data_IF_351873649954
#
_entry.id   IF_351873649954
#
_cell.length_a   1.000
_cell.length_b   1.000
_cell.length_c   1.000
_cell.angle_alpha   90.00
_cell.angle_beta   90.00
_cell.angle_gamma   90.00
#
_symmetry.space_group_name_H-M   'P 1'
#
loop_
_entity.id
_entity.type
_entity.pdbx_description
1 polymer ?
#
# COMPACT_ATOMS: atom_id res chain seq x y z
N UNK A 1 -10.41 -28.87 -9.95
CA UNK A 1 -9.22 -29.48 -9.63
C UNK A 1 -8.21 -28.69 -9.59
N UNK A 2 -8.08 -27.97 -8.58
CA UNK A 2 -7.19 -27.11 -8.12
C UNK A 2 -5.72 -27.31 -7.98
N UNK A 3 -4.77 -27.35 -9.05
CA UNK A 3 -3.79 -27.68 -8.35
C UNK A 3 -2.82 -26.57 -7.84
N UNK A 4 -2.86 -27.24 -5.94
CA UNK A 4 -2.02 -25.97 -5.42
C UNK A 4 -0.03 -26.74 -5.47
N UNK A 5 0.72 -25.95 -6.23
CA UNK A 5 2.06 -26.41 -6.17
C UNK A 5 3.07 -25.33 -4.80
N UNK A 6 2.81 -26.04 -3.90
CA UNK A 6 3.06 -25.63 -2.52
C UNK A 6 3.16 -26.04 -1.17
N UNK A 7 3.80 -26.68 -0.49
CA UNK A 7 3.47 -27.25 0.76
C UNK A 7 3.13 -26.23 1.94
N UNK A 8 2.40 -26.05 1.90
CA UNK A 8 1.31 -25.12 2.95
C UNK A 8 0.32 -26.07 3.45
N UNK A 9 -0.09 -26.58 4.62
CA UNK A 9 -1.69 -27.23 5.30
C UNK A 9 -1.98 -26.27 5.22
N UNK A 10 -3.29 -26.14 4.83
CA UNK A 10 -4.08 -25.20 4.96
C UNK A 10 -5.11 -25.96 6.55
N UNK A 11 -4.44 -25.14 8.00
CA UNK A 11 -4.71 -25.36 8.67
C UNK A 11 -5.97 -24.83 10.16
N UNK A 12 -6.64 -23.93 9.65
CA UNK A 12 -8.30 -23.80 9.67
C UNK A 12 -9.28 -23.76 8.67
N UNK A 13 -10.43 -23.39 9.10
CA UNK A 13 -11.49 -22.84 8.77
C UNK A 13 -11.34 -20.86 8.48
N UNK A 14 -10.62 -20.25 9.27
CA UNK A 14 -10.49 -19.48 8.85
C UNK A 14 -9.36 -18.81 7.62
N UNK A 15 -8.68 -19.86 7.46
CA UNK A 15 -7.50 -19.68 5.99
C UNK A 15 -8.15 -19.93 4.98
N UNK A 16 -9.72 -21.29 5.16
CA UNK A 16 -10.41 -21.28 3.81
C UNK A 16 -11.25 -20.13 3.07
N UNK A 17 -11.41 -19.29 4.35
CA UNK A 17 -12.99 -18.03 4.35
C UNK A 17 -12.13 -16.90 3.47
N UNK A 18 -10.20 -16.71 4.06
CA UNK A 18 -9.77 -15.79 3.62
C UNK A 18 -9.48 -15.98 2.18
N UNK A 19 -9.30 -17.32 1.66
CA UNK A 19 -8.89 -17.74 0.28
C UNK A 19 -10.33 -17.51 -0.45
N UNK A 20 -11.65 -17.61 0.14
CA UNK A 20 -12.80 -17.20 -0.88
C UNK A 20 -12.59 -15.97 -1.42
N UNK A 21 -12.63 -14.65 -0.01
CA UNK A 21 -12.45 -13.26 0.00
C UNK A 21 -11.70 -12.96 -1.50
N UNK A 22 -10.56 -13.78 -1.15
CA UNK A 22 -9.35 -12.90 -2.53
C UNK A 22 -9.71 -13.45 -3.54
N UNK A 23 -10.26 -14.56 -4.22
CA UNK A 23 -10.60 -15.38 -5.10
C UNK A 23 -11.90 -14.67 -5.44
N UNK A 24 -12.53 -13.91 -4.65
CA UNK A 24 -14.15 -12.50 -4.92
C UNK A 24 -13.35 -12.03 -5.75
N UNK A 25 -11.93 -11.22 -5.32
CA UNK A 25 -11.32 -9.69 -6.11
C UNK A 25 -11.05 -10.03 -7.63
N UNK A 26 -10.97 -11.56 -8.15
CA UNK A 26 -10.83 -11.45 -9.64
C UNK A 26 -9.32 -11.86 -10.34
N UNK A 27 -9.37 -11.32 -11.79
CA UNK A 27 -8.42 -11.60 -12.02
C UNK A 27 -6.75 -10.57 -11.61
N UNK A 28 -7.57 -9.09 -11.49
CA UNK A 28 -5.91 -7.99 -11.27
C UNK A 28 -6.13 -7.68 -9.70
N UNK A 29 -6.38 -9.04 -9.02
CA UNK A 29 -5.83 -8.90 -7.72
C UNK A 29 -4.59 -8.46 -7.61
N UNK A 30 -3.90 -8.24 -6.16
CA UNK A 30 -2.63 -8.16 -5.51
C UNK A 30 -2.26 -9.55 -5.34
N UNK A 31 -0.81 -9.71 -4.80
CA UNK A 31 -0.23 -10.96 -4.76
C UNK A 31 -1.30 -11.60 -3.72
N UNK A 32 -1.33 -13.13 -3.07
CA UNK A 32 -1.83 -13.75 -2.03
C UNK A 32 -0.72 -13.10 -1.08
N UNK A 33 0.48 -13.23 -1.05
CA UNK A 33 1.55 -12.50 -0.13
C UNK A 33 1.45 -11.23 0.42
N UNK A 34 1.03 -10.43 -0.71
CA UNK A 34 1.00 -8.90 -0.21
C UNK A 34 -0.84 -8.79 0.45
N UNK A 35 -1.57 -9.36 -0.22
CA UNK A 35 -2.89 -9.52 0.39
C UNK A 35 -3.29 -9.81 1.88
N UNK A 36 -2.86 -11.44 1.97
CA UNK A 36 -2.64 -11.84 3.24
C UNK A 36 -1.96 -11.29 4.57
N UNK A 37 -0.71 -10.21 4.14
CA UNK A 37 -0.18 -9.47 5.04
C UNK A 37 -0.93 -8.50 5.01
N UNK A 38 -1.70 -8.05 4.54
CA UNK A 38 -2.21 -6.19 4.43
C UNK A 38 -3.76 -6.97 5.57
N UNK A 39 -4.36 -8.04 5.27
CA UNK A 39 -5.47 -8.50 5.42
C UNK A 39 -5.00 -8.69 7.38
N UNK A 40 -4.36 -9.27 7.88
CA UNK A 40 -3.39 -9.53 8.86
C UNK A 40 -3.53 -8.19 9.99
N UNK A 41 -2.35 -7.25 9.30
CA UNK A 41 -2.54 -5.95 9.55
C UNK A 41 -3.77 -5.37 9.77
N UNK A 42 -4.67 -5.02 8.83
CA UNK A 42 -6.13 -4.61 8.56
C UNK A 42 -7.08 -4.54 9.71
N UNK A 43 -6.90 -6.26 10.29
CA UNK A 43 -7.88 -6.84 11.18
C UNK A 43 -7.31 -5.96 12.69
N UNK A 44 -6.05 -6.29 12.80
CA UNK A 44 -5.28 -6.00 14.29
C UNK A 44 -5.75 -4.23 14.19
N UNK A 45 -5.21 -3.31 13.06
CA UNK A 45 -5.46 -2.26 13.27
C UNK A 45 -6.98 -1.43 13.34
N UNK A 46 -8.41 -2.56 12.67
CA UNK A 46 -9.48 -2.17 13.22
C UNK A 46 -10.14 -2.38 14.63
N UNK A 47 -9.49 -3.35 15.47
CA UNK A 47 -9.52 -3.65 16.73
C UNK A 47 -9.18 -2.18 17.84
N UNK A 48 -7.60 -1.62 17.64
CA UNK A 48 -6.94 -1.01 18.09
C UNK A 48 -7.32 0.91 17.55
N UNK A 49 -7.46 0.91 16.34
CA UNK A 49 -8.18 2.22 15.99
C UNK A 49 -9.57 2.86 15.46
N UNK A 50 -10.04 3.76 15.70
CA UNK A 50 -11.61 4.64 15.06
C UNK A 50 -11.45 4.43 13.17
N UNK A 51 -11.59 3.23 13.10
CA UNK A 51 -11.55 3.21 11.14
C UNK A 51 -12.87 3.73 11.01
N UNK A 52 -13.04 4.79 9.92
CA UNK A 52 -14.08 4.87 9.33
C UNK A 52 -14.88 3.66 8.98
N UNK A 53 -16.15 3.25 9.69
CA UNK A 53 -16.64 2.52 9.14
C UNK A 53 -17.47 2.77 7.80
N UNK A 54 -18.25 3.85 7.23
CA UNK A 54 -18.42 4.29 5.81
C UNK A 54 -17.51 4.22 4.94
N UNK A 55 -16.30 3.44 5.21
CA UNK A 55 -15.17 3.24 4.21
C UNK A 55 -14.22 2.20 4.71
N UNK A 56 -14.83 1.01 4.35
CA UNK A 56 -14.67 -0.51 5.02
C UNK A 56 -13.19 -0.57 3.73
N UNK A 57 -12.14 0.47 3.71
CA UNK A 57 -11.21 0.53 2.55
C UNK A 57 -9.57 -0.03 2.86
N UNK A 58 -9.00 -0.86 2.02
CA UNK A 58 -8.00 -1.34 2.34
C UNK A 58 -7.04 -1.21 1.30
N UNK A 59 -5.91 -0.14 1.25
CA UNK A 59 -5.17 0.19 0.00
C UNK A 59 -4.12 -0.62 0.12
N UNK A 60 -3.27 -1.45 -0.89
CA UNK A 60 -2.45 -2.16 -0.64
C UNK A 60 -1.63 -1.55 -1.80
N UNK A 61 -0.55 -1.46 -1.41
CA UNK A 61 1.02 -0.78 -2.48
C UNK A 61 1.70 -2.02 -2.41
N UNK A 62 2.05 -2.74 -3.44
CA UNK A 62 2.90 -3.71 -3.90
C UNK A 62 4.23 -3.26 -4.13
N UNK A 63 5.52 -3.03 -3.53
CA UNK A 63 6.55 -2.78 -4.19
C UNK A 63 7.76 -3.86 -4.41
N UNK A 64 7.30 -4.84 -4.44
CA UNK A 64 7.62 -5.96 -5.26
C UNK A 64 7.55 -6.03 -6.95
N UNK A 65 6.81 -5.13 -7.30
CA UNK A 65 6.48 -4.82 -8.39
C UNK A 65 6.83 -3.88 -9.16
N UNK A 66 7.59 -3.80 -10.52
CA UNK A 66 8.33 -2.87 -10.97
C UNK A 66 7.58 -1.87 -11.46
N UNK A 67 8.01 -0.23 -11.28
CA UNK A 67 6.92 0.73 -11.07
C UNK A 67 6.16 1.44 -12.58
N UNK A 68 6.25 0.21 -13.77
CA UNK A 68 5.77 0.18 -15.07
C UNK A 68 4.41 -0.80 -14.59
N UNK A 69 4.22 -1.38 -13.75
CA UNK A 69 3.18 -1.95 -13.02
C UNK A 69 2.33 -1.22 -12.52
N UNK A 70 0.63 -1.16 -12.72
CA UNK A 70 -0.35 -1.06 -11.98
C UNK A 70 0.38 -2.18 -10.35
N UNK A 71 0.02 -1.62 -9.59
CA UNK A 71 0.92 -2.03 -7.98
C UNK A 71 0.40 -1.19 -7.00
N UNK A 72 -0.84 -0.31 -7.39
CA UNK A 72 -1.86 0.08 -6.27
C UNK A 72 -2.96 -0.92 -6.81
N UNK A 73 -3.81 -0.95 -5.27
CA UNK A 73 -5.19 -1.79 -5.22
C UNK A 73 -5.86 -0.72 -4.20
N UNK A 74 -7.09 -0.39 -4.37
CA UNK A 74 -8.15 0.13 -3.28
C UNK A 74 -8.85 -0.95 -3.58
N UNK A 75 -9.37 -1.46 -2.52
CA UNK A 75 -10.21 -2.55 -2.19
C UNK A 75 -11.74 -2.37 -1.12
N UNK A 76 -12.55 -2.60 -1.71
CA UNK A 76 -13.66 -2.72 -0.48
C UNK A 76 -13.69 -3.59 0.16
N UNK A 77 -13.31 -3.70 1.06
CA UNK A 77 -13.78 -5.21 2.35
C UNK A 77 -14.70 -5.40 2.23
N UNK A 78 -15.58 -4.71 2.61
CA UNK A 78 -17.68 -5.20 2.82
C UNK A 78 -18.16 -6.12 1.35
N UNK A 79 -17.66 -5.67 -0.02
CA UNK A 79 -18.05 -6.59 -0.91
C UNK A 79 -16.73 -7.23 -1.47
N UNK A 80 -15.97 -7.25 -1.39
CA UNK A 80 -14.49 -8.14 -1.92
C UNK A 80 -14.51 -7.15 -3.08
N UNK A 81 -14.67 -6.19 -3.51
CA UNK A 81 -14.31 -5.44 -4.76
C UNK A 81 -13.44 -4.72 -4.95
N UNK A 82 -12.64 -4.70 -6.23
CA UNK A 82 -10.99 -3.59 -6.22
C UNK A 82 -11.63 -2.42 -7.09
N UNK A 83 -12.17 -1.50 -6.29
CA UNK A 83 -12.30 -0.36 -6.56
C UNK A 83 -11.22 0.52 -7.81
N UNK A 84 -9.98 0.48 -7.40
CA UNK A 84 -8.86 0.82 -8.05
C UNK A 84 -8.00 -0.16 -8.20
N UNK A 85 -7.00 -0.08 -9.52
CA UNK A 85 -5.92 -0.85 -9.90
C UNK A 85 -5.18 0.14 -10.66
N UNK A 86 -4.03 0.99 -9.89
CA UNK A 86 -3.04 1.81 -10.74
C UNK A 86 -2.07 1.66 -10.74
N UNK A 87 -1.16 3.28 -10.84
CA UNK A 87 0.49 2.69 -11.07
C UNK A 87 0.56 3.71 -9.73
N UNK A 88 1.55 3.97 -9.03
CA UNK A 88 2.50 4.17 -8.04
C UNK A 88 3.64 4.33 -7.83
N UNK A 89 4.24 5.94 -8.06
CA UNK A 89 5.71 6.20 -7.77
C UNK A 89 6.50 5.84 -6.51
N UNK A 90 7.47 5.49 -6.50
CA UNK A 90 8.25 5.23 -5.42
C UNK A 90 9.49 6.46 -4.90
N UNK A 91 9.98 6.62 -4.07
CA UNK A 91 11.19 7.34 -3.75
C UNK A 91 12.39 7.12 -4.73
N UNK A 92 12.96 8.40 -5.05
CA UNK A 92 13.99 8.43 -5.96
C UNK A 92 15.22 7.62 -5.55
N UNK A 93 15.58 7.59 -3.89
CA UNK A 93 16.51 6.54 -3.45
C UNK A 93 16.30 5.49 -2.90
N UNK A 94 14.87 4.89 -2.96
CA UNK A 94 14.51 3.44 -3.14
C UNK A 94 14.66 2.62 -4.19
N UNK A 95 14.78 3.27 -5.06
CA UNK A 95 15.30 2.26 -6.64
C UNK A 95 15.61 3.24 -7.62
N UNK A 96 15.27 2.09 -8.54
CA UNK A 96 14.95 3.06 -10.27
C UNK A 96 13.32 2.20 -10.39
N UNK A 97 13.38 1.80 -11.32
CA UNK A 97 12.68 0.61 -11.63
C UNK A 97 11.61 -0.12 -10.65
N UNK A 98 12.40 -0.55 -9.82
CA UNK A 98 11.89 -1.65 -8.71
C UNK A 98 12.33 -0.52 -7.61
N UNK A 99 11.26 -0.68 -5.98
CA UNK A 99 12.13 -0.29 -5.06
C UNK A 99 12.43 -1.04 -4.36
N UNK A 100 13.69 -1.33 -3.71
CA UNK A 100 14.68 -2.16 -3.12
C UNK A 100 15.21 -1.58 -1.67
N UNK A 101 14.91 -0.10 -1.56
CA UNK A 101 15.45 0.35 -0.53
C UNK A 101 14.35 1.20 0.69
N UNK A 102 14.12 1.09 1.63
CA UNK A 102 13.53 1.78 2.28
C UNK A 102 14.22 2.19 3.84
N UNK A 103 13.44 3.39 4.30
CA UNK A 103 13.84 4.31 5.23
C UNK A 103 12.80 5.24 5.88
N UNK A 104 12.93 5.07 7.15
CA UNK A 104 12.12 5.72 8.11
C UNK A 104 13.13 7.40 8.48
N UNK A 105 14.16 7.12 8.09
CA UNK A 105 15.50 8.44 7.76
C UNK A 105 14.71 9.61 7.66
N UNK A 106 14.47 10.98 8.21
CA UNK A 106 14.38 12.28 7.31
C UNK A 106 15.51 12.41 6.09
N UNK A 107 14.79 13.07 4.78
CA UNK A 107 15.60 13.77 4.28
C UNK A 107 16.68 12.12 3.51
N UNK A 108 16.06 11.02 3.43
CA UNK A 108 16.57 9.88 3.03
C UNK A 108 16.23 9.73 1.63
N UNK A 109 14.92 10.36 0.91
CA UNK A 109 14.26 10.63 -0.25
C UNK A 109 14.07 9.22 -0.51
N UNK A 110 13.33 8.44 0.20
CA UNK A 110 13.30 6.63 0.68
C UNK A 110 11.84 6.82 0.63
N UNK A 111 11.19 5.75 0.36
CA UNK A 111 9.83 5.42 0.78
C UNK A 111 9.92 4.42 1.88
N UNK A 112 9.14 4.15 2.98
CA UNK A 112 8.96 3.61 4.15
C UNK A 112 7.83 2.53 3.68
N UNK A 113 7.99 1.28 4.19
CA UNK A 113 7.35 0.00 4.37
C UNK A 113 6.38 0.21 5.33
N UNK A 114 5.20 -0.33 5.16
CA UNK A 114 4.52 -0.74 6.61
C UNK A 114 2.58 -0.36 6.90
N UNK A 115 2.47 0.22 7.85
CA UNK A 115 0.70 -0.20 7.34
C UNK A 115 0.74 1.87 8.16
N UNK A 116 -0.36 2.56 7.34
CA UNK A 116 -0.55 3.70 7.98
C UNK A 116 -2.15 4.00 7.96
N UNK A 117 -2.49 5.08 8.74
CA UNK A 117 -3.58 4.98 8.64
C UNK A 117 -3.94 7.23 8.27
N UNK A 118 -4.68 6.65 6.95
CA UNK A 118 -5.18 8.56 6.02
C UNK A 118 -5.37 9.18 7.34
N UNK A 119 -5.11 10.56 6.51
CA UNK A 119 -5.67 11.36 7.42
C UNK A 119 -6.65 12.05 6.87
N UNK A 120 -6.30 13.80 7.23
CA UNK A 120 -7.24 14.47 6.30
C UNK A 120 -6.57 14.82 5.00
N UNK A 121 -7.13 15.42 4.15
CA UNK A 121 -6.59 16.38 3.03
C UNK A 121 -6.75 17.90 3.37
N UNK A 122 -5.40 18.26 2.33
CA UNK A 122 -4.64 19.17 2.16
C UNK A 122 -4.47 19.54 0.87
N UNK A 123 -4.14 21.18 0.22
CA UNK A 123 -3.86 21.81 -0.57
C UNK A 123 -2.41 22.05 -0.18
N UNK A 124 -1.29 21.97 -0.88
CA UNK A 124 0.18 21.70 -0.18
C UNK A 124 0.98 22.15 -1.48
N UNK A 125 2.12 21.67 -1.45
CA UNK A 125 3.20 22.27 -2.32
C UNK A 125 3.10 21.08 -3.62
N UNK A 126 2.96 19.83 -3.41
CA UNK A 126 2.07 18.94 -4.40
C UNK A 126 0.64 18.70 -4.72
N UNK A 127 0.24 20.37 -4.62
CA UNK A 127 -1.48 20.41 -4.95
C UNK A 127 -2.36 19.50 -3.69
N UNK A 128 -3.49 18.82 -4.54
CA UNK A 128 -4.39 17.79 -3.26
C UNK A 128 -3.70 16.73 -2.89
N UNK A 129 -3.56 16.83 -1.82
CA UNK A 129 -2.68 16.01 -1.06
C UNK A 129 -3.32 15.27 0.07
N UNK A 130 -2.91 13.78 0.45
CA UNK A 130 -3.53 13.29 1.84
C UNK A 130 -2.82 13.07 3.28
N UNK A 131 -2.45 13.23 4.00
CA UNK A 131 -1.76 12.85 5.21
C UNK A 131 -1.96 11.19 5.27
N UNK A 132 -0.34 10.92 5.63
CA UNK A 132 -0.50 9.24 5.72
C UNK A 132 0.25 9.63 7.41
N UNK A 133 -0.38 8.99 8.28
CA UNK A 133 0.36 8.45 9.76
C UNK A 133 0.76 7.22 9.77
N UNK A 134 2.35 6.96 9.75
CA UNK A 134 2.64 5.50 9.87
C UNK A 134 2.25 4.98 11.09
N UNK A 135 2.45 3.68 11.55
CA UNK A 135 1.84 3.09 12.51
C UNK A 135 2.66 1.94 13.73
N UNK A 136 3.83 2.28 12.41
CA UNK A 136 4.99 0.92 13.08
C UNK A 136 6.24 2.20 13.54
N UNK A 137 6.86 1.67 14.77
CA UNK A 137 7.68 2.33 15.42
C UNK A 137 8.92 1.91 14.37
N UNK A 138 9.90 2.81 14.39
CA UNK A 138 11.10 3.02 13.43
C UNK A 138 11.23 2.12 11.86
N UNK A 139 9.99 2.47 11.89
CA UNK A 139 10.14 1.76 10.53
C UNK A 139 8.86 2.69 9.49
N UNK A 140 7.61 3.39 9.85
CA UNK A 140 7.31 4.72 9.21
C UNK A 140 6.76 5.77 10.09
N UNK A 141 7.16 5.51 11.42
CA UNK A 141 6.26 6.30 12.60
C UNK A 141 6.65 7.79 11.86
N UNK A 142 7.86 7.94 11.56
CA UNK A 142 8.19 9.61 11.14
C UNK A 142 7.67 10.11 9.61
N UNK A 143 6.49 9.18 9.25
CA UNK A 143 5.90 9.83 7.94
C UNK A 143 5.69 11.23 7.75
N UNK A 144 4.93 11.49 9.29
CA UNK A 144 4.29 12.77 8.98
C UNK A 144 5.45 14.10 9.56
N UNK A 145 6.50 13.45 10.07
CA UNK A 145 8.09 14.69 10.53
C UNK A 145 8.49 14.56 9.16
N UNK A 146 8.72 13.32 8.08
CA UNK A 146 9.07 13.86 6.69
C UNK A 146 8.10 14.35 5.54
N UNK A 147 6.94 14.44 5.98
CA UNK A 147 6.25 15.29 5.02
C UNK A 147 5.43 14.13 3.58
N UNK A 148 5.94 12.64 4.50
CA UNK A 148 5.03 12.13 3.57
C UNK A 148 3.65 11.52 3.20
N UNK A 149 3.40 11.85 1.95
CA UNK A 149 1.86 12.36 1.84
C UNK A 149 1.41 11.66 0.52
N UNK A 150 0.05 10.86 0.45
CA UNK A 150 -0.05 10.80 -0.90
C UNK A 150 -1.05 11.80 -1.70
N UNK A 151 -0.10 12.02 -3.39
CA UNK A 151 -0.63 13.14 -3.81
C UNK A 151 -0.13 12.59 -5.37
N UNK A 152 -1.24 13.57 -6.47
CA UNK A 152 -0.76 13.34 -7.90
C UNK A 152 0.36 14.08 -8.24
N UNK A 153 0.89 13.03 -9.48
CA UNK A 153 2.01 13.66 -9.97
C UNK A 153 2.25 13.45 -11.07
N UNK A 154 2.34 14.38 -12.30
CA UNK A 154 2.66 14.08 -13.75
C UNK A 154 4.18 12.59 -14.13
N UNK A 155 4.78 13.00 -13.57
CA UNK A 155 5.89 11.68 -13.58
C UNK A 155 4.75 10.13 -13.11
N UNK A 156 4.10 9.97 -12.25
CA UNK A 156 3.51 8.72 -12.11
C UNK A 156 2.47 8.30 -13.41
N UNK A 157 2.26 9.03 -14.41
CA UNK A 157 1.45 8.87 -15.45
C UNK A 157 2.10 7.52 -16.33
N UNK A 158 1.42 6.62 -17.24
CA UNK A 158 1.52 6.23 -18.42
C UNK A 158 2.59 6.28 -19.53
N UNK A 159 2.67 7.31 -19.31
CA UNK A 159 3.14 8.53 -20.57
C UNK A 159 4.94 8.72 -20.19
N UNK A 160 5.23 8.07 -19.31
CA UNK A 160 6.70 8.20 -18.66
C UNK A 160 6.99 6.95 -18.67
N UNK A 161 6.09 5.83 -18.61
CA UNK A 161 6.35 4.32 -18.69
C UNK A 161 6.70 4.18 -20.43
N UNK A 162 6.07 4.75 -21.33
CA UNK A 162 5.98 4.56 -22.51
C UNK A 162 7.58 5.35 -23.20
N UNK A 163 7.88 6.69 -23.09
CA UNK A 163 9.09 6.91 -22.68
C UNK A 163 10.50 7.24 -22.14
N UNK A 164 10.19 6.45 -20.64
CA UNK A 164 11.25 5.98 -20.25
C UNK A 164 11.42 4.75 -19.43
N UNK A 165 10.58 3.97 -19.76
CA UNK A 165 10.47 2.16 -19.29
C UNK A 165 10.21 2.55 -17.75
N UNK A 166 9.92 3.43 -17.25
CA UNK A 166 9.51 3.35 -15.76
C UNK A 166 8.39 4.84 -15.66
N UNK A 167 8.06 4.64 -14.20
CA UNK A 167 7.62 5.94 -14.02
C UNK A 167 8.97 7.02 -13.18
N UNK A 168 8.54 8.01 -13.08
CA UNK A 168 9.15 9.05 -12.45
C UNK A 168 9.73 8.46 -10.98
N UNK A 169 9.98 9.30 -9.81
CA UNK A 169 10.40 9.16 -8.63
C UNK A 169 10.03 10.50 -7.85
N UNK A 170 9.44 10.03 -6.09
CA UNK A 170 9.30 10.88 -5.62
C UNK A 170 10.18 11.50 -4.63
N UNK A 171 9.95 11.86 -3.63
CA UNK A 171 10.98 12.26 -2.30
C UNK A 171 10.78 11.19 -0.83
N UNK A 172 9.68 10.00 -1.53
CA UNK A 172 9.39 9.05 -0.58
C UNK A 172 8.13 9.08 -0.45
N UNK A 173 7.39 10.36 -0.80
CA UNK A 173 5.90 9.94 -1.10
C UNK A 173 5.37 8.66 -2.46
N UNK A 174 4.16 8.16 -1.53
CA UNK A 174 3.34 7.36 -2.92
C UNK A 174 2.99 8.58 -3.68
N UNK A 175 3.07 8.41 -4.93
CA UNK A 175 2.39 9.34 -6.00
C UNK A 175 2.24 8.77 -7.01
N UNK A 176 0.53 9.31 -7.15
CA UNK A 176 -0.28 8.54 -8.08
C UNK A 176 -0.51 9.34 -9.30
N UNK A 177 -1.10 9.12 -10.48
CA UNK A 177 -1.47 9.42 -11.80
C UNK A 177 -2.83 10.65 -11.02
N UNK A 178 -2.35 12.12 -12.09
CA UNK A 178 -3.03 13.10 -11.50
C UNK A 178 -4.51 13.47 -11.96
N UNK A 179 -4.56 12.23 -13.52
CA UNK A 179 -5.99 11.80 -13.90
C UNK A 179 -7.04 11.52 -12.79
N UNK A 180 -6.33 10.83 -12.11
CA UNK A 180 -7.53 10.02 -10.75
C UNK A 180 -7.04 10.35 -9.15
N UNK A 181 -6.17 10.92 -8.99
CA UNK A 181 -5.69 11.05 -8.28
C UNK A 181 -6.38 11.68 -6.41
N UNK A 182 -7.56 12.79 -7.12
CA UNK A 182 -8.70 13.41 -6.65
C UNK A 182 -9.57 12.55 -5.89
N UNK A 183 -10.84 11.48 -7.00
CA UNK A 183 -11.30 10.44 -6.30
C UNK A 183 -11.00 9.71 -5.83
N UNK A 184 -9.33 9.10 -5.82
CA UNK A 184 -9.16 8.02 -5.69
C UNK A 184 -8.83 8.62 -3.59
N UNK A 185 -8.37 9.68 -3.49
CA UNK A 185 -7.61 10.56 -2.62
C UNK A 185 -9.24 10.84 -2.14
N UNK A 186 -9.79 11.34 -2.05
CA UNK A 186 -11.47 11.29 -1.96
C UNK A 186 -11.94 9.90 -0.98
N UNK A 187 -11.78 8.63 -2.01
CA UNK A 187 -11.88 7.48 -1.59
C UNK A 187 -11.29 6.72 -0.29
N UNK A 188 -10.25 7.28 -0.11
CA UNK A 188 -9.46 6.96 1.21
C UNK A 188 -9.06 7.90 2.00
N UNK A 189 -9.58 9.04 1.81
CA UNK A 189 -9.33 10.15 3.24
C UNK A 189 -10.30 9.22 4.39
N UNK A 190 -9.73 10.00 6.04
CA UNK A 190 -10.44 9.94 7.03
C UNK A 190 -10.41 8.86 7.64
N UNK A 191 -8.99 7.84 7.80
CA UNK A 191 -9.09 7.00 8.92
C UNK A 191 -9.55 5.39 8.21
N UNK A 192 -8.98 5.58 6.75
CA UNK A 192 -8.57 3.86 6.33
C UNK A 192 -7.44 3.62 6.23
N UNK A 193 -7.21 2.14 5.98
CA UNK A 193 -5.81 1.48 6.39
C UNK A 193 -5.11 1.64 4.40
N UNK A 194 -4.20 2.35 4.54
CA UNK A 194 -3.10 2.04 3.94
C UNK A 194 -1.55 1.06 3.92
N UNK A 195 -1.62 -0.11 3.37
CA UNK A 195 -0.08 -1.29 3.42
C UNK A 195 0.79 -0.65 2.08
N UNK A 196 1.76 -0.75 2.57
CA UNK A 196 2.97 -0.77 1.50
C UNK A 196 4.07 -2.06 2.00
N UNK A 197 3.47 -2.83 0.81
CA UNK A 197 4.50 -4.12 1.03
C UNK A 197 5.39 -4.20 0.50
N UNK A 198 6.21 -5.16 0.95
CA UNK A 198 7.67 -5.68 0.48
C UNK A 198 7.63 -6.95 1.28
N UNK A 199 8.46 -7.65 0.44
CA UNK A 199 9.02 -9.11 0.84
C UNK A 199 10.53 -9.31 1.37
N UNK A 200 10.72 -7.76 2.09
CA UNK A 200 11.89 -7.55 2.93
C UNK A 200 11.53 -8.78 4.40
N UNK A 201 12.25 -9.30 4.09
CA UNK A 201 12.61 -9.94 5.56
C UNK A 201 13.02 -9.61 6.79
N UNK A 202 14.04 -8.33 6.85
CA UNK A 202 13.91 -7.41 7.81
C UNK A 202 12.60 -6.46 8.19
N UNK A 203 11.81 -5.91 7.02
CA UNK A 203 10.31 -5.56 7.39
C UNK A 203 9.48 -6.46 8.32
N UNK A 204 9.12 -7.75 7.52
CA UNK A 204 8.41 -8.63 8.46
C UNK A 204 8.79 -9.17 9.66
N UNK A 205 9.69 -8.92 9.69
CA UNK A 205 10.99 -9.22 11.31
C UNK A 205 10.27 -8.34 12.39
N UNK A 206 10.33 -7.27 11.88
CA UNK A 206 10.31 -6.03 12.70
C UNK A 206 9.18 -5.73 13.11
N UNK A 207 7.74 -5.71 12.04
CA UNK A 207 6.48 -5.60 11.99
C UNK A 207 6.05 -5.26 12.84
N UNK A 208 5.15 -5.29 13.83
CA UNK A 208 4.69 -5.27 14.77
C UNK A 208 2.93 -6.24 14.62
N UNK A 209 2.42 -5.62 13.56
CA UNK A 209 1.01 -6.75 12.41
C UNK A 209 1.49 -7.62 11.94
N UNK A 210 2.83 -7.91 11.55
CA UNK A 210 3.18 -9.49 11.02
C UNK A 210 4.04 -10.15 11.28
N UNK A 211 3.97 -10.02 12.81
CA UNK A 211 5.00 -10.82 13.86
C UNK A 211 3.95 -11.90 14.49
N UNK A 212 4.10 -13.06 14.33
CA UNK A 212 3.36 -14.09 14.80
C UNK A 212 3.73 -14.31 16.07
N UNK A 213 3.41 -13.84 17.02
CA UNK A 213 3.16 -14.17 18.48
C UNK A 213 2.87 -15.24 19.03
N UNK A 214 4.49 -16.79 18.69
CA UNK A 214 3.65 -17.50 19.56
C UNK A 214 4.20 -17.80 20.25
#
# INVERSE_FOLDING_TARGET
>A
MIFLNGTGKISSGTDYHLLIEYNLLGEHKPSWEAYSQALKGYKEIQEEQNLNENKPYLTIIDFTLPSFKKRLWLIDMASSTILYNTYVAHGKNSGDIMAERFSNTPQSYQSSLGFYLTGDTYHGKNGYSLYLKGLEKGINDKAMDRAIVMHGAWYANESMIKKFGRLGRSYGCPSIPENIHKELINSISHNTILFIYHSSKEYQANSRFLFDSN
#
